data_IF_029159968381
#
_entry.id   IF_029159968381
#
_cell.length_a   1.000
_cell.length_b   1.000
_cell.length_c   1.000
_cell.angle_alpha   90.00
_cell.angle_beta   90.00
_cell.angle_gamma   90.00
#
_symmetry.space_group_name_H-M   'P 1'
#
loop_
_entity.id
_entity.type
_entity.pdbx_description
1 polymer ?
#
# COMPACT_ATOMS: atom_id res chain seq x y z
N UNK A 1 3.91 -0.54 -0.10
CA UNK A 1 2.84 -0.30 -1.48
C UNK A 1 1.59 0.27 -1.38
N UNK A 2 1.08 1.02 -1.46
CA UNK A 2 -0.14 1.91 -1.68
C UNK A 2 -1.24 2.18 -2.54
N UNK A 3 -2.08 1.71 -1.98
CA UNK A 3 -3.44 1.59 -2.71
C UNK A 3 -3.77 2.90 -3.20
N UNK A 4 -4.05 3.05 -4.77
CA UNK A 4 -4.44 4.86 -4.67
C UNK A 4 -5.63 4.98 -5.85
N UNK A 5 -6.14 3.31 -5.87
CA UNK A 5 -7.59 3.82 -6.44
C UNK A 5 -8.62 4.51 -5.81
N UNK A 6 -9.44 4.93 -6.27
CA UNK A 6 -10.63 6.02 -6.06
C UNK A 6 -10.98 6.55 -5.10
N UNK A 7 -11.19 5.58 -3.90
CA UNK A 7 -11.96 5.01 -2.75
C UNK A 7 -10.88 5.64 -1.86
N UNK A 8 -9.75 5.70 -2.17
CA UNK A 8 -8.68 5.94 -1.11
C UNK A 8 -8.21 7.82 -0.77
N UNK A 9 -8.56 7.75 0.46
CA UNK A 9 -8.16 9.14 1.11
C UNK A 9 -6.60 9.42 0.63
N UNK A 10 -6.73 10.63 0.50
CA UNK A 10 -4.88 10.61 0.09
C UNK A 10 -4.43 11.66 0.93
N UNK A 11 -5.23 12.18 2.02
CA UNK A 11 -4.88 12.64 3.37
C UNK A 11 -4.14 11.36 4.09
N UNK A 12 -4.88 10.56 3.95
CA UNK A 12 -4.13 9.49 4.46
C UNK A 12 -3.10 8.53 4.33
N UNK A 13 -2.84 8.60 3.15
CA UNK A 13 -1.80 8.06 2.00
C UNK A 13 -0.27 9.15 2.78
N UNK A 14 -0.76 10.43 2.67
CA UNK A 14 0.32 11.22 3.60
C UNK A 14 1.04 10.94 4.35
N UNK A 15 -0.46 10.62 5.37
CA UNK A 15 -0.52 10.42 7.12
C UNK A 15 0.94 9.19 7.21
N UNK A 16 -0.15 8.31 6.79
CA UNK A 16 0.54 7.16 6.46
C UNK A 16 2.70 7.05 5.95
N UNK A 17 2.65 7.24 4.55
CA UNK A 17 3.87 7.89 4.12
C UNK A 17 4.69 8.90 5.33
N UNK A 18 4.45 9.61 6.41
CA UNK A 18 5.02 10.42 7.24
C UNK A 18 5.65 9.66 8.27
N UNK A 19 4.86 8.34 8.76
CA UNK A 19 5.29 6.96 9.59
C UNK A 19 6.07 6.52 9.49
N UNK A 20 6.45 6.62 7.91
CA UNK A 20 7.48 5.83 7.21
C UNK A 20 8.66 5.89 7.38
N UNK A 21 8.91 7.62 7.76
CA UNK A 21 10.33 8.46 8.24
C UNK A 21 11.53 8.14 9.13
N UNK A 22 10.72 6.82 10.60
CA UNK A 22 12.11 6.46 11.47
C UNK A 22 12.03 5.34 10.69
N UNK A 23 11.79 4.83 9.44
CA UNK A 23 12.25 3.40 9.09
C UNK A 23 13.77 4.13 8.70
N UNK A 24 13.59 5.00 7.67
CA UNK A 24 14.68 5.32 6.95
C UNK A 24 16.44 5.24 7.52
N UNK A 25 16.10 4.99 8.83
CA UNK A 25 17.51 5.05 9.87
C UNK A 25 17.75 3.82 9.53
N UNK A 26 17.31 2.84 9.69
CA UNK A 26 17.37 1.62 10.07
C UNK A 26 17.41 1.00 8.75
N UNK A 27 16.96 1.21 7.95
CA UNK A 27 16.52 0.22 6.55
C UNK A 27 16.14 0.94 5.37
N UNK A 28 16.53 0.23 3.99
CA UNK A 28 16.24 1.21 2.83
C UNK A 28 14.45 0.97 2.91
N UNK A 29 13.97 1.63 2.42
CA UNK A 29 12.59 1.87 2.05
C UNK A 29 12.26 1.91 0.11
N UNK A 30 11.64 1.65 0.12
CA UNK A 30 10.85 1.59 -1.22
C UNK A 30 9.43 2.05 -1.26
N UNK A 31 8.95 2.63 -2.51
CA UNK A 31 6.94 3.09 -1.93
C UNK A 31 6.35 2.99 -3.35
N UNK A 32 6.13 1.52 -3.62
CA UNK A 32 5.23 1.70 -5.03
C UNK A 32 3.65 1.71 -4.45
N UNK A 33 3.08 2.62 -5.98
CA UNK A 33 1.58 2.63 -6.27
C UNK A 33 0.84 1.76 -6.99
N UNK A 34 -0.32 1.31 -6.45
CA UNK A 34 -1.23 0.29 -7.39
C UNK A 34 -2.69 0.92 -7.12
N UNK A 35 -3.01 0.16 -8.16
CA UNK A 35 -4.91 0.54 -8.50
C UNK A 35 -5.14 -1.16 -9.37
N UNK A 36 -5.90 -1.44 -10.71
CA UNK A 36 -5.79 -2.29 -11.01
C UNK A 36 -4.48 -2.92 -12.14
N UNK A 37 -3.29 -1.54 -11.98
CA UNK A 37 -2.18 -1.37 -12.26
C UNK A 37 -1.09 -1.44 -11.55
N UNK A 38 0.02 -1.47 -11.57
CA UNK A 38 1.03 -1.41 -10.80
C UNK A 38 1.78 -0.15 -11.37
N UNK A 39 2.30 0.51 -9.95
CA UNK A 39 2.64 1.79 -11.09
C UNK A 39 4.58 1.81 -10.68
N UNK A 40 4.98 1.11 -10.05
CA UNK A 40 6.42 0.83 -10.27
C UNK A 40 6.98 1.47 -8.74
N UNK A 41 8.17 1.17 -8.35
CA UNK A 41 8.25 1.19 -6.92
C UNK A 41 9.70 2.89 -7.16
N UNK A 42 9.76 3.73 -6.16
CA UNK A 42 10.56 4.53 -6.04
C UNK A 42 11.30 4.33 -4.65
N UNK A 43 13.05 4.63 -4.75
CA UNK A 43 13.47 4.58 -3.60
C UNK A 43 13.26 5.89 -2.87
N UNK A 44 13.25 5.59 -1.68
CA UNK A 44 13.04 6.29 -0.55
C UNK A 44 14.99 6.76 -0.04
N UNK A 45 15.18 7.45 -0.17
CA UNK A 45 16.59 8.16 0.31
C UNK A 45 16.89 8.96 1.96
N UNK A 46 15.52 9.49 1.50
CA UNK A 46 15.62 10.80 2.94
C UNK A 46 14.50 11.04 3.60
N UNK A 47 14.02 11.98 4.18
CA UNK A 47 12.91 12.31 4.84
C UNK A 47 12.02 13.50 3.55
N UNK A 48 12.96 14.60 2.98
CA UNK A 48 12.52 15.25 2.20
C UNK A 48 11.83 14.60 1.06
N UNK A 49 12.43 13.62 0.59
CA UNK A 49 11.57 12.69 -0.20
C UNK A 49 10.32 11.76 -0.23
N UNK A 50 10.33 11.50 1.14
CA UNK A 50 8.96 11.52 1.57
C UNK A 50 7.66 12.57 1.41
N UNK A 51 8.58 13.71 2.17
CA UNK A 51 7.43 14.50 1.91
C UNK A 51 6.84 15.34 0.35
N UNK A 52 7.41 14.89 -0.38
CA UNK A 52 8.03 14.77 -1.88
C UNK A 52 7.22 14.22 -2.67
N UNK A 53 7.18 13.02 -2.11
CA UNK A 53 6.54 11.91 -2.64
C UNK A 53 5.13 12.41 -3.28
N UNK A 54 4.65 12.21 -4.66
CA UNK A 54 3.82 12.42 -5.43
C UNK A 54 3.21 11.09 -6.04
N UNK A 55 1.53 10.64 -6.01
CA UNK A 55 1.53 9.81 -6.79
C UNK A 55 1.36 9.72 -8.66
N UNK A 56 2.14 8.81 -9.24
CA UNK A 56 2.31 8.75 -10.47
C UNK A 56 1.33 9.41 -11.11
N UNK A 57 1.86 10.09 -12.15
CA UNK A 57 1.23 10.97 -13.08
C UNK A 57 -0.10 10.03 -13.99
N UNK A 58 -1.16 10.25 -13.67
CA UNK A 58 -2.42 9.33 -14.33
C UNK A 58 -2.81 7.98 -13.90
N UNK A 59 -2.68 7.53 -12.61
CA UNK A 59 -3.06 6.63 -11.49
C UNK A 59 -3.92 6.78 -10.93
N UNK A 60 -4.65 8.24 -10.86
CA UNK A 60 -5.60 8.47 -10.30
C UNK A 60 -6.77 8.26 -11.84
N UNK A 61 -6.29 8.29 -12.82
CA UNK A 61 -7.49 8.50 -13.89
C UNK A 61 -8.40 7.57 -14.20
N UNK A 62 -9.18 6.64 -15.41
CA UNK A 62 -9.75 5.89 -15.21
C UNK A 62 -9.88 4.42 -14.76
N UNK A 63 -8.53 3.62 -14.42
CA UNK A 63 -8.24 2.76 -13.39
C UNK A 63 -8.49 2.76 -12.39
N UNK A 64 -8.52 4.28 -11.79
CA UNK A 64 -8.66 4.28 -10.22
C UNK A 64 -9.81 3.64 -9.50
N UNK A 65 -10.68 2.91 -10.19
CA UNK A 65 -12.01 2.51 -9.95
C UNK A 65 -11.91 1.18 -9.29
N UNK A 66 -10.45 0.04 -9.73
CA UNK A 66 -10.74 -0.68 -9.42
C UNK A 66 -8.86 -1.37 -8.45
N UNK A 67 -9.34 -2.10 -7.67
CA UNK A 67 -8.11 -2.35 -6.81
C UNK A 67 -7.41 -4.17 -7.26
N UNK A 68 -6.60 -4.24 -7.73
CA UNK A 68 -6.24 -5.39 -7.38
C UNK A 68 -5.08 -5.62 -6.78
N UNK A 69 -5.38 -6.03 -5.56
CA UNK A 69 -4.72 -6.86 -4.32
C UNK A 69 -3.02 -8.10 -5.18
N UNK A 70 -3.96 -8.77 -5.84
CA UNK A 70 -3.26 -9.87 -6.07
C UNK A 70 -1.92 -9.21 -6.79
N UNK A 71 -2.18 -8.24 -8.03
CA UNK A 71 -1.49 -7.58 -8.37
C UNK A 71 -0.26 -6.74 -7.85
N UNK A 72 -0.72 -5.83 -6.39
CA UNK A 72 -0.03 -5.50 -5.65
C UNK A 72 1.18 -6.86 -4.57
N UNK A 73 0.67 -8.08 -4.58
CA UNK A 73 1.60 -8.99 -3.62
C UNK A 73 2.20 -9.54 -4.73
N UNK A 74 2.03 -9.83 -5.82
CA UNK A 74 2.76 -10.27 -7.17
C UNK A 74 4.04 -9.68 -7.63
N UNK A 75 3.34 -8.19 -7.24
CA UNK A 75 4.49 -6.60 -7.70
C UNK A 75 5.79 -6.71 -6.56
N UNK A 76 5.71 -7.53 -5.38
CA UNK A 76 6.95 -7.31 -4.60
C UNK A 76 7.94 -7.89 -5.22
N UNK A 77 9.45 -7.55 -5.38
CA UNK A 77 10.51 -8.25 -5.66
C UNK A 77 10.81 -9.37 -5.13
N UNK A 78 11.00 -10.92 -5.35
CA UNK A 78 10.78 -11.71 -4.31
C UNK A 78 11.97 -12.27 -3.93
N UNK A 79 12.97 -11.74 -3.55
CA UNK A 79 14.06 -11.46 -3.37
C UNK A 79 14.86 -10.74 -1.63
N UNK A 80 14.35 -9.60 -1.71
CA UNK A 80 15.38 -9.27 -0.70
C UNK A 80 14.09 -8.02 0.39
N UNK A 81 13.05 -7.95 -0.35
CA UNK A 81 12.17 -7.13 0.85
C UNK A 81 11.69 -8.14 2.19
N UNK A 82 12.57 -7.82 2.93
CA UNK A 82 11.54 -8.52 4.36
C UNK A 82 10.72 -8.00 5.22
N UNK A 83 10.38 -6.84 5.19
CA UNK A 83 8.96 -6.44 5.13
C UNK A 83 8.08 -5.50 4.47
N UNK A 84 7.15 -6.39 3.70
CA UNK A 84 6.17 -6.54 2.73
C UNK A 84 4.84 -5.09 3.31
N UNK A 85 4.99 -4.36 3.33
CA UNK A 85 3.60 -3.73 3.83
C UNK A 85 2.48 -2.96 2.86
N UNK A 86 1.47 -3.54 2.79
CA UNK A 86 0.14 -2.82 1.89
C UNK A 86 -0.57 -2.10 2.51
N UNK A 87 -0.60 -0.70 1.87
CA UNK A 87 -1.60 0.15 2.76
C UNK A 87 -3.16 0.39 1.71
N UNK A 88 -4.34 0.08 1.97
CA UNK A 88 -5.02 -0.33 1.09
C UNK A 88 -6.67 0.34 2.57
N UNK A 89 -8.08 0.80 1.47
CA UNK A 89 -9.08 0.55 2.17
C UNK A 89 -9.72 -0.13 2.56
N UNK A 90 -9.31 -1.96 1.53
CA UNK A 90 -9.85 -2.70 1.62
C UNK A 90 -11.01 -2.47 0.91
N UNK A 91 -11.79 -2.09 0.14
CA UNK A 91 -13.04 -1.87 -0.38
C UNK A 91 -13.20 -2.67 -1.80
N UNK A 92 -13.65 -3.94 -2.02
CA UNK A 92 -13.42 -4.42 -3.33
C UNK A 92 -14.93 -4.00 -4.48
N UNK A 93 -14.51 -3.13 -5.02
CA UNK A 93 -15.51 -2.73 -6.12
C UNK A 93 -14.99 -1.93 -6.93
N UNK A 94 -14.93 -2.57 -8.27
CA UNK A 94 -14.61 -4.21 -8.41
C UNK A 94 -13.09 -4.35 -7.49
N UNK A 95 -12.95 -5.56 -7.15
CA UNK A 95 -11.48 -5.91 -6.26
C UNK A 95 -11.24 -6.85 -6.97
N UNK A 96 -9.62 -7.47 -7.22
CA UNK A 96 -9.63 -8.56 -7.36
C UNK A 96 -8.51 -9.08 -6.23
N UNK A 97 -8.83 -10.22 -5.31
CA UNK A 97 -8.17 -10.74 -4.11
C UNK A 97 -6.97 -11.67 -4.50
N UNK A 98 -5.91 -11.72 -3.48
CA UNK A 98 -4.92 -12.65 -3.76
C UNK A 98 -5.52 -14.15 -3.95
N UNK A 99 -4.54 -14.58 -5.23
CA UNK A 99 -5.15 -15.79 -4.75
C UNK A 99 -4.00 -17.17 -4.13
N UNK A 100 -4.96 -18.13 -4.47
CA UNK A 100 -4.18 -19.19 -3.27
C UNK A 100 -2.64 -19.39 -3.41
N UNK A 101 -2.48 -19.72 -4.66
CA UNK A 101 -0.73 -19.34 -4.78
C UNK A 101 -0.08 -18.33 -4.14
N UNK A 102 -0.38 -17.45 -3.28
CA UNK A 102 0.07 -16.10 -2.91
C UNK A 102 -0.03 -16.53 -1.00
N UNK A 103 -0.75 -17.60 -0.69
CA UNK A 103 -1.26 -17.87 0.59
C UNK A 103 -0.26 -17.75 1.39
N UNK A 104 1.15 -18.39 1.01
CA UNK A 104 2.63 -18.11 1.95
C UNK A 104 3.03 -16.85 1.65
N UNK A 105 2.58 -15.57 1.49
CA UNK A 105 3.16 -14.63 1.33
C UNK A 105 3.29 -14.12 2.39
N UNK A 106 4.61 -13.38 2.57
CA UNK A 106 4.15 -12.46 4.41
C UNK A 106 4.00 -11.06 4.10
N UNK A 107 3.12 -10.68 4.05
CA UNK A 107 2.25 -9.39 3.82
C UNK A 107 2.02 -8.92 5.37
N UNK A 108 2.24 -7.63 5.51
CA UNK A 108 1.48 -6.95 6.23
C UNK A 108 0.09 -5.97 6.01
N UNK A 109 -0.94 -6.00 5.98
CA UNK A 109 -1.82 -5.47 5.40
C UNK A 109 -2.17 -4.42 6.02
N UNK A 110 -1.92 -3.16 6.24
CA UNK A 110 -2.71 -1.90 7.13
C UNK A 110 -3.74 -1.49 6.32
N UNK A 111 -5.14 -1.75 6.46
CA UNK A 111 -6.64 -1.69 6.42
C UNK A 111 -6.83 -0.69 6.80
N UNK A 112 -7.66 0.28 6.28
CA UNK A 112 -8.13 1.74 6.73
C UNK A 112 -10.02 1.67 6.23
N UNK A 113 -10.69 1.31 7.21
CA UNK A 113 -12.06 1.66 6.73
C UNK A 113 -12.85 0.20 6.68
N UNK A 114 -12.06 -0.61 5.63
CA UNK A 114 -13.32 -1.89 6.01
C UNK A 114 -12.73 -2.92 6.94
N UNK A 115 -13.14 -3.23 7.68
CA UNK A 115 -13.20 -4.13 8.90
C UNK A 115 -13.08 -5.82 8.62
N UNK A 116 -13.85 -5.78 7.35
CA UNK A 116 -13.62 -7.26 6.71
C UNK A 116 -13.27 -7.42 5.42
N UNK A 117 -12.22 -7.07 5.30
CA UNK A 117 -11.32 -7.38 4.24
C UNK A 117 -10.29 -8.12 5.06
N UNK A 118 -10.16 -9.59 3.98
CA UNK A 118 -9.69 -10.85 4.53
C UNK A 118 -9.14 -11.40 4.03
N UNK A 119 -7.88 -10.98 3.23
CA UNK A 119 -7.37 -11.85 1.99
C UNK A 119 -6.31 -13.30 2.77
N UNK A 120 -5.95 -13.95 1.53
CA UNK A 120 -5.76 -15.08 1.83
C UNK A 120 -4.25 -15.63 2.32
N UNK A 121 -3.60 -14.65 2.27
CA UNK A 121 -2.09 -13.98 2.86
C UNK A 121 -1.65 -12.43 3.52
N UNK A 122 -0.64 -13.17 4.59
CA UNK A 122 -0.89 -11.82 5.32
C UNK A 122 -1.67 -12.11 6.69
N UNK A 123 -0.98 -10.74 7.33
CA UNK A 123 -1.72 -10.53 8.64
C UNK A 123 -1.87 -9.28 8.30
N UNK A 124 -3.68 -9.14 8.78
CA UNK A 124 -4.15 -7.86 8.21
C UNK A 124 -4.49 -6.98 10.12
N UNK A 125 -3.66 -5.49 9.51
CA UNK A 125 -4.18 -4.87 10.58
C UNK A 125 -5.24 -3.59 10.22
N UNK A 126 -6.16 -3.65 11.15
CA UNK A 126 -7.16 -2.79 10.93
C UNK A 126 -7.26 -0.74 11.78
N UNK A 127 -6.46 -0.37 10.89
CA UNK A 127 -5.90 1.40 11.74
C UNK A 127 -7.10 2.17 11.03
N UNK A 128 -7.24 2.89 12.48
CA UNK A 128 -8.10 4.17 12.61
C UNK A 128 -7.67 5.38 11.95
N UNK A 129 -8.59 6.21 11.05
CA UNK A 129 -7.96 7.82 10.87
C UNK A 129 -7.12 8.24 12.10
N UNK A 130 -7.47 8.29 12.91
CA UNK A 130 -7.02 8.95 14.61
C UNK A 130 -5.45 8.35 14.62
N UNK A 131 -5.41 7.00 14.40
CA UNK A 131 -3.90 6.47 14.86
C UNK A 131 -2.97 6.77 13.82
N UNK A 132 -3.66 7.33 12.27
CA UNK A 132 -2.60 7.51 11.04
C UNK A 132 -1.96 9.54 11.64
N UNK A 133 -2.99 9.76 12.25
CA UNK A 133 -2.92 11.51 12.89
C UNK A 133 -2.45 11.29 13.31
N UNK A 134 -2.06 10.49 14.63
CA UNK A 134 -1.32 10.84 15.49
C UNK A 134 0.04 11.20 15.50
N UNK A 135 0.84 10.75 14.73
CA UNK A 135 2.23 10.43 14.79
C UNK A 135 2.89 11.39 13.81
#
# INVERSE_FOLDING_TARGET
>A
MIDVSGSVDLRLVKSFLRQLKPLLEQSKLRVGCFNEQFWGFVDIKNEKEIDNFTIPRGARGRSAWTENWDLAVRSFTKKREINKIVFTDGYPCPGIMPKEDLKRENIIWLVYGNKDFKPCCGKVINITERQLEQF
#
